data_IF_045150246234
#
_entry.id   IF_045150246234
#
_cell.length_a   1.000
_cell.length_b   1.000
_cell.length_c   1.000
_cell.angle_alpha   90.00
_cell.angle_beta   90.00
_cell.angle_gamma   90.00
#
_symmetry.space_group_name_H-M   'P 1'
#
loop_
_entity.id
_entity.type
_entity.pdbx_description
1 polymer ?
#
# COMPACT_ATOMS: atom_id res chain seq x y z
N UNK A 1 9.81 -13.47 15.07
CA UNK A 1 9.21 -14.55 14.23
C UNK A 1 10.64 -15.28 13.49
N UNK A 2 10.50 -16.46 12.77
CA UNK A 2 11.34 -16.89 11.81
C UNK A 2 11.60 -16.79 10.93
N UNK A 3 11.07 -15.36 10.41
CA UNK A 3 10.87 -14.60 9.42
C UNK A 3 9.68 -15.79 8.05
N UNK A 4 8.70 -16.23 8.78
CA UNK A 4 7.79 -16.65 8.26
C UNK A 4 6.63 -16.04 8.35
N UNK A 5 6.54 -15.78 6.73
CA UNK A 5 5.36 -13.97 6.71
C UNK A 5 4.09 -14.62 5.75
N UNK A 6 3.09 -14.10 5.39
CA UNK A 6 2.07 -14.75 4.61
C UNK A 6 2.49 -14.20 2.92
N UNK A 7 2.20 -15.15 2.21
CA UNK A 7 2.70 -15.12 1.24
C UNK A 7 1.84 -14.03 0.28
N UNK A 8 0.65 -14.07 0.30
CA UNK A 8 0.25 -12.55 0.27
C UNK A 8 -0.80 -12.02 1.20
N UNK A 9 -0.58 -10.65 2.09
CA UNK A 9 -1.16 -10.37 3.47
C UNK A 9 -2.30 -10.30 2.77
N UNK A 10 -3.24 -9.62 1.96
CA UNK A 10 -4.48 -9.57 1.08
C UNK A 10 -5.47 -11.19 1.83
N UNK A 11 -4.84 -12.18 1.09
CA UNK A 11 -5.58 -13.48 1.44
C UNK A 11 -5.62 -14.10 2.81
N UNK A 12 -4.76 -13.15 3.53
CA UNK A 12 -4.73 -14.04 5.24
C UNK A 12 -6.57 -13.72 5.79
N UNK A 13 -6.88 -14.82 6.24
CA UNK A 13 -8.52 -14.74 6.68
C UNK A 13 -8.30 -15.00 8.15
N UNK A 14 -9.42 -14.52 9.11
CA UNK A 14 -9.43 -14.54 10.13
C UNK A 14 -10.85 -15.25 10.73
N UNK A 15 -11.18 -15.74 11.10
CA UNK A 15 -12.19 -16.84 12.06
C UNK A 15 -12.16 -16.63 12.95
N UNK A 16 -13.50 -16.32 13.70
CA UNK A 16 -14.82 -15.17 13.00
C UNK A 16 -14.24 -14.80 12.05
N UNK A 17 -14.53 -14.10 10.90
CA UNK A 17 -14.45 -12.91 10.18
C UNK A 17 -14.80 -11.66 10.83
N UNK A 18 -16.03 -11.61 12.02
CA UNK A 18 -16.38 -10.70 13.30
C UNK A 18 -16.54 -11.08 14.14
N UNK A 19 -15.85 -10.73 15.15
CA UNK A 19 -15.83 -10.79 16.82
C UNK A 19 -14.66 -10.17 17.57
N UNK A 20 -14.94 -10.48 18.82
CA UNK A 20 -13.53 -10.03 19.61
C UNK A 20 -12.16 -10.42 19.68
N UNK A 21 -12.53 -12.21 18.97
CA UNK A 21 -10.94 -12.61 18.93
C UNK A 21 -11.00 -13.36 17.65
N UNK A 22 -10.06 -13.28 16.88
CA UNK A 22 -9.65 -14.22 15.83
C UNK A 22 -9.34 -15.68 16.62
N UNK A 23 -10.03 -17.29 16.23
CA UNK A 23 -9.62 -17.88 16.69
C UNK A 23 -9.24 -19.11 15.39
N UNK A 24 -9.08 -18.66 14.56
CA UNK A 24 -8.30 -19.38 12.89
C UNK A 24 -7.68 -18.54 12.26
N UNK A 25 -6.68 -18.55 11.88
CA UNK A 25 -6.20 -17.52 10.98
C UNK A 25 -5.59 -19.03 9.51
N UNK A 26 -6.61 -18.30 8.45
CA UNK A 26 -6.33 -19.49 7.03
C UNK A 26 -4.87 -18.39 5.93
N UNK A 27 -3.80 -18.90 6.39
CA UNK A 27 -2.43 -18.29 5.40
C UNK A 27 -1.32 -19.22 4.97
N UNK A 28 -1.06 -18.94 3.43
CA UNK A 28 -0.09 -19.65 3.33
C UNK A 28 1.07 -18.70 3.82
N UNK A 29 2.06 -19.42 5.13
CA UNK A 29 3.38 -18.87 5.19
C UNK A 29 4.49 -18.96 4.24
N UNK A 30 5.50 -18.26 4.25
CA UNK A 30 6.63 -18.62 3.34
C UNK A 30 7.71 -18.10 3.94
N UNK A 31 8.92 -18.43 3.95
CA UNK A 31 10.30 -18.33 4.64
C UNK A 31 10.60 -16.74 3.67
N UNK A 32 11.24 -16.10 4.33
CA UNK A 32 12.01 -15.01 4.09
C UNK A 32 12.85 -14.30 4.62
N UNK A 33 14.16 -13.92 3.98
CA UNK A 33 15.37 -13.52 4.28
C UNK A 33 15.52 -12.74 5.59
N UNK A 34 14.22 -12.20 6.13
CA UNK A 34 14.20 -11.49 6.86
C UNK A 34 13.36 -11.34 8.03
N UNK A 35 13.28 -10.72 9.03
CA UNK A 35 12.10 -10.95 10.07
C UNK A 35 11.76 -9.47 10.24
N UNK A 36 10.45 -9.36 10.54
CA UNK A 36 9.84 -8.20 11.43
C UNK A 36 9.55 -8.38 12.79
N UNK A 37 9.91 -7.43 13.51
CA UNK A 37 10.31 -7.08 15.12
C UNK A 37 9.60 -5.77 15.09
N UNK A 38 9.12 -5.40 16.48
CA UNK A 38 8.96 -3.70 17.10
C UNK A 38 10.55 -3.28 16.78
N UNK A 39 10.42 -2.24 16.75
CA UNK A 39 11.59 -1.47 16.88
C UNK A 39 11.52 -1.09 17.92
N UNK A 40 13.17 -0.81 18.64
CA UNK A 40 13.87 -0.57 20.27
C UNK A 40 14.69 0.70 20.09
N UNK A 41 14.44 1.10 21.32
CA UNK A 41 15.90 2.43 21.29
C UNK A 41 17.45 1.89 20.92
N UNK A 42 17.59 0.25 21.11
CA UNK A 42 18.96 -0.44 20.74
C UNK A 42 19.20 -0.08 19.34
N UNK A 43 18.07 -0.16 18.48
CA UNK A 43 18.09 0.37 16.59
C UNK A 43 18.61 1.41 16.51
N UNK A 44 18.61 2.84 17.45
CA UNK A 44 18.83 4.46 17.23
C UNK A 44 20.08 4.63 16.73
N UNK A 45 21.12 3.67 16.42
CA UNK A 45 22.51 4.00 15.78
C UNK A 45 22.06 3.73 14.51
N UNK A 46 21.64 2.67 14.35
CA UNK A 46 20.60 2.08 12.53
C UNK A 46 20.17 2.82 12.35
N UNK A 47 18.94 3.09 12.95
CA UNK A 47 17.70 3.95 12.29
C UNK A 47 18.67 5.46 11.75
N UNK A 48 19.20 6.13 12.81
CA UNK A 48 19.75 7.22 12.23
C UNK A 48 20.92 7.24 10.44
N UNK A 49 21.45 5.95 10.72
CA UNK A 49 22.18 5.82 9.35
C UNK A 49 20.82 5.75 8.18
N UNK A 50 19.93 4.49 8.74
CA UNK A 50 18.44 4.87 7.74
C UNK A 50 17.89 6.19 7.22
N UNK A 51 17.79 6.91 7.68
CA UNK A 51 17.60 8.17 8.26
C UNK A 51 18.95 9.14 6.60
N UNK A 52 20.01 8.53 7.06
CA UNK A 52 21.17 9.26 6.17
C UNK A 52 21.23 9.15 5.02
N UNK A 53 20.69 7.46 4.24
CA UNK A 53 20.38 7.13 3.38
C UNK A 53 19.21 7.14 2.19
N UNK A 54 17.63 7.62 3.39
CA UNK A 54 16.64 7.75 2.84
C UNK A 54 16.50 8.78 2.81
N UNK A 55 16.84 9.99 3.37
CA UNK A 55 16.63 11.47 3.09
C UNK A 55 17.57 12.09 3.02
N UNK A 56 17.47 13.48 2.45
CA UNK A 56 18.50 14.47 1.93
C UNK A 56 18.48 15.49 3.62
N UNK A 57 19.84 15.83 3.38
CA UNK A 57 19.67 16.56 4.89
C UNK A 57 18.89 17.25 5.47
N UNK A 58 18.43 18.04 5.10
CA UNK A 58 17.70 18.50 5.76
C UNK A 58 16.20 18.42 5.87
N UNK A 59 15.91 17.02 5.36
CA UNK A 59 14.45 16.16 5.68
C UNK A 59 14.98 15.18 6.88
N UNK A 60 16.00 14.78 7.04
CA UNK A 60 16.38 14.02 8.28
C UNK A 60 15.88 14.20 9.64
N UNK A 61 15.30 13.07 10.16
CA UNK A 61 14.85 13.32 11.45
C UNK A 61 16.10 13.51 12.22
N UNK A 62 16.46 14.14 13.27
CA UNK A 62 17.04 13.69 15.04
C UNK A 62 17.01 12.83 15.53
N UNK A 63 18.19 12.79 16.10
CA UNK A 63 17.91 11.45 17.18
C UNK A 63 16.88 11.42 18.14
N UNK A 64 16.88 12.41 18.89
CA UNK A 64 15.95 13.11 19.36
C UNK A 64 14.42 12.63 19.18
N UNK A 65 13.98 13.02 17.65
CA UNK A 65 12.69 12.87 17.25
C UNK A 65 12.53 11.46 16.80
N UNK A 66 13.73 10.39 16.40
CA UNK A 66 13.39 9.05 16.12
C UNK A 66 13.25 8.55 17.47
N UNK A 67 14.28 9.11 18.72
CA UNK A 67 13.58 8.25 19.87
C UNK A 67 12.36 8.64 20.61
N UNK A 68 11.71 9.66 20.24
CA UNK A 68 10.60 10.23 20.84
C UNK A 68 9.52 9.19 20.18
N UNK A 69 9.57 8.97 19.13
CA UNK A 69 9.23 7.83 17.81
C UNK A 69 8.30 6.74 18.60
N UNK A 70 9.95 5.75 18.92
CA UNK A 70 9.79 4.87 19.72
C UNK A 70 9.84 4.66 21.26
N UNK A 71 9.93 5.77 21.39
CA UNK A 71 9.08 5.74 22.85
C UNK A 71 7.77 6.05 23.12
N UNK A 72 7.21 7.10 22.30
CA UNK A 72 6.06 7.50 22.22
C UNK A 72 4.79 5.92 21.70
N UNK A 73 5.51 5.32 20.80
CA UNK A 73 4.47 4.43 20.31
C UNK A 73 5.42 3.37 20.19
N UNK A 74 5.44 2.42 21.19
CA UNK A 74 6.64 1.19 21.09
C UNK A 74 5.92 0.11 20.34
N UNK A 75 4.98 0.06 20.27
CA UNK A 75 3.88 -1.37 19.22
C UNK A 75 3.66 -0.84 18.21
N UNK A 76 3.92 0.23 17.78
CA UNK A 76 3.06 0.38 16.51
C UNK A 76 4.43 0.73 15.22
N UNK A 77 5.97 0.70 15.89
CA UNK A 77 7.15 0.97 15.26
C UNK A 77 7.63 -0.04 14.91
N UNK A 78 8.08 -0.12 13.55
CA UNK A 78 8.56 -2.40 13.04
C UNK A 78 9.87 -1.81 12.32
N UNK A 79 10.36 -2.49 12.57
CA UNK A 79 12.00 -3.07 11.81
C UNK A 79 11.92 -4.20 10.71
N UNK A 80 12.65 -4.46 9.73
CA UNK A 80 13.10 -5.69 8.89
C UNK A 80 14.38 -5.42 9.77
N UNK A 81 15.06 -6.66 10.13
CA UNK A 81 16.08 -7.03 9.90
C UNK A 81 16.58 -8.15 9.33
N UNK A 82 17.54 -8.35 9.11
CA UNK A 82 18.19 -9.46 8.05
C UNK A 82 19.90 -9.89 8.83
N UNK A 83 20.14 -10.86 9.39
CA UNK A 83 21.83 -11.14 10.04
C UNK A 83 22.06 -10.40 10.74
N UNK A 84 21.18 -9.51 11.97
CA UNK A 84 21.21 -9.13 12.87
C UNK A 84 21.48 -7.61 12.87
N UNK A 85 21.59 -6.77 11.61
CA UNK A 85 21.24 -5.59 11.05
C UNK A 85 19.90 -5.48 10.50
N UNK A 86 19.59 -4.04 11.03
CA UNK A 86 18.59 -3.04 10.93
C UNK A 86 18.41 -3.19 9.43
N UNK A 87 17.54 -3.59 8.50
CA UNK A 87 17.33 -2.98 7.17
C UNK A 87 16.44 -2.14 6.60
N UNK A 88 15.43 -1.91 7.18
CA UNK A 88 14.43 -1.06 6.99
C UNK A 88 13.47 -0.99 8.62
N UNK A 89 12.95 0.43 8.41
CA UNK A 89 11.97 1.04 9.09
C UNK A 89 10.67 1.32 8.70
N UNK A 90 9.47 1.15 9.58
CA UNK A 90 7.83 1.85 9.52
C UNK A 90 7.97 2.04 10.95
N UNK A 91 7.83 3.94 10.46
CA UNK A 91 7.18 4.55 11.93
C UNK A 91 5.89 4.48 12.14
N UNK A 92 4.78 4.55 12.66
CA UNK A 92 3.39 4.54 13.07
C UNK A 92 2.95 4.82 14.64
N UNK A 93 1.96 5.49 14.61
CA UNK A 93 1.06 5.81 15.98
C UNK A 93 0.06 6.12 15.60
N UNK A 94 -0.53 5.92 16.95
CA UNK A 94 -2.33 5.73 16.84
C UNK A 94 -2.45 7.07 17.23
N UNK A 95 -3.26 7.83 16.45
CA UNK A 95 -4.40 9.34 16.78
C UNK A 95 -5.69 9.12 16.84
N UNK A 96 -5.86 10.19 17.22
CA UNK A 96 -7.73 10.85 17.89
C UNK A 96 -8.50 10.63 16.55
N UNK A 97 -7.89 11.77 15.83
CA UNK A 97 -8.54 12.63 14.59
C UNK A 97 -7.64 12.68 13.51
N UNK A 98 -8.03 12.78 12.57
CA UNK A 98 -7.78 13.50 11.08
C UNK A 98 -6.76 14.79 11.30
N UNK A 99 -7.34 15.74 11.98
CA UNK A 99 -6.96 16.92 12.13
C UNK A 99 -5.48 17.08 12.80
N UNK A 100 -5.20 16.07 13.43
CA UNK A 100 -3.79 16.01 13.85
C UNK A 100 -2.91 16.68 12.66
N UNK A 101 -2.69 16.40 11.47
CA UNK A 101 -2.12 16.53 10.74
C UNK A 101 -2.28 18.15 10.16
N UNK A 102 -2.75 18.58 10.50
CA UNK A 102 -3.40 21.13 10.53
C UNK A 102 -2.57 21.33 11.54
N UNK A 103 -2.41 20.23 12.27
CA UNK A 103 -2.31 21.16 14.12
C UNK A 103 -0.87 20.85 13.86
N UNK A 104 -0.05 19.72 13.93
CA UNK A 104 1.31 19.28 14.07
C UNK A 104 2.37 19.03 13.06
N UNK A 105 3.39 19.59 12.60
CA UNK A 105 3.99 19.20 11.70
C UNK A 105 4.79 17.64 12.19
N UNK A 106 5.71 17.84 10.56
CA UNK A 106 6.24 16.50 10.74
C UNK A 106 7.13 15.96 12.02
N UNK A 107 8.05 16.42 12.13
CA UNK A 107 9.20 16.63 13.30
C UNK A 107 8.26 16.58 14.86
N UNK A 108 7.32 17.09 14.59
CA UNK A 108 6.87 17.04 16.18
C UNK A 108 5.01 16.33 16.28
N UNK A 109 5.12 15.80 14.94
CA UNK A 109 3.46 14.57 15.31
C UNK A 109 3.80 13.98 16.10
N UNK A 110 4.53 13.04 16.39
CA UNK A 110 4.50 12.11 17.73
C UNK A 110 3.94 12.94 19.08
N UNK A 111 3.36 13.99 18.95
CA UNK A 111 2.82 14.77 20.26
C UNK A 111 1.86 14.42 20.01
N UNK A 112 1.09 14.35 18.70
CA UNK A 112 -0.43 13.91 18.68
C UNK A 112 -0.79 11.91 19.08
N UNK A 113 0.24 11.71 19.47
CA UNK A 113 -0.22 10.25 19.82
C UNK A 113 -1.34 10.20 20.86
N UNK A 114 -2.26 9.21 20.38
CA UNK A 114 -3.61 8.58 21.27
C UNK A 114 -3.50 7.11 21.28
N UNK A 115 -2.94 6.27 22.65
CA UNK A 115 -3.16 4.87 22.28
C UNK A 115 -4.34 4.28 22.47
N UNK A 116 -5.46 5.53 22.55
CA UNK A 116 -6.88 5.14 22.43
C UNK A 116 -7.26 5.62 20.85
N UNK A 117 -6.16 6.00 20.41
CA UNK A 117 -7.28 6.62 19.10
C UNK A 117 -7.15 5.87 17.82
N UNK A 118 -8.36 5.68 17.02
CA UNK A 118 -9.10 4.77 16.22
C UNK A 118 -8.15 5.31 14.96
N UNK A 119 -7.32 5.64 14.52
CA UNK A 119 -6.81 5.70 13.90
C UNK A 119 -5.34 5.19 13.43
N UNK A 120 -4.43 4.98 12.80
CA UNK A 120 -3.18 4.27 12.76
C UNK A 120 -2.78 4.98 11.97
N UNK A 121 -1.83 6.13 12.02
CA UNK A 121 -0.78 6.72 11.21
C UNK A 121 0.02 6.27 11.19
N UNK A 122 0.45 6.47 9.87
CA UNK A 122 1.76 6.13 8.90
C UNK A 122 2.52 7.43 9.15
N UNK A 123 4.02 7.39 9.64
CA UNK A 123 4.79 8.61 9.87
C UNK A 123 5.83 8.88 8.50
N UNK A 124 6.94 7.67 9.02
CA UNK A 124 7.68 7.12 7.88
C UNK A 124 8.18 6.12 7.69
N UNK A 125 8.59 6.10 6.23
CA UNK A 125 8.44 4.53 5.92
C UNK A 125 10.36 4.52 5.06
N UNK A 126 11.38 3.62 5.64
CA UNK A 126 12.90 4.14 5.11
C UNK A 126 13.23 2.38 5.15
N UNK A 127 14.07 2.17 3.72
CA UNK A 127 14.87 0.98 3.67
C UNK A 127 16.02 1.54 3.48
N UNK A 128 16.95 0.68 3.44
CA UNK A 128 18.79 0.86 3.21
C UNK A 128 18.50 0.52 1.09
N UNK A 129 19.24 0.95 1.35
CA UNK A 129 19.60 1.26 -0.26
C UNK A 129 20.47 0.67 -1.23
N UNK A 130 21.29 -0.71 -0.24
CA UNK A 130 21.85 -1.53 -0.75
C UNK A 130 21.02 -2.28 -2.04
N UNK A 131 22.07 -3.00 -2.99
CA UNK A 131 21.11 -3.51 -3.99
C UNK A 131 20.55 -4.87 -3.89
N UNK A 132 21.25 -5.50 -3.07
CA UNK A 132 20.24 -6.85 -2.15
C UNK A 132 18.78 -6.38 -1.47
N UNK A 133 19.13 -5.46 -0.72
CA UNK A 133 17.74 -4.85 -0.20
C UNK A 133 16.97 -4.29 -0.56
N UNK A 134 16.97 -3.28 -1.70
CA UNK A 134 16.02 -3.06 -2.60
C UNK A 134 15.25 -4.31 -3.45
N UNK A 135 15.71 -4.82 -3.71
CA UNK A 135 15.38 -6.19 -4.59
C UNK A 135 14.19 -6.47 -3.62
N UNK A 136 14.68 -6.77 -2.56
CA UNK A 136 13.44 -7.59 -1.77
C UNK A 136 12.15 -6.77 -1.55
N UNK A 137 12.29 -5.38 -1.71
CA UNK A 137 10.39 -4.32 -1.79
C UNK A 137 9.70 -4.41 -0.19
N UNK A 138 11.14 -4.34 0.42
CA UNK A 138 10.79 -4.00 1.55
C UNK A 138 9.82 -3.16 2.05
N UNK A 139 9.39 -2.00 1.39
CA UNK A 139 8.75 -0.97 1.29
C UNK A 139 7.04 -1.47 1.57
N UNK A 140 7.21 -2.36 0.12
CA UNK A 140 5.78 -2.99 0.29
C UNK A 140 5.62 -4.03 1.09
N UNK A 141 6.52 -5.04 1.78
CA UNK A 141 6.13 -5.88 2.71
C UNK A 141 6.01 -5.06 4.10
N UNK A 142 6.72 -3.96 4.64
CA UNK A 142 6.37 -3.50 5.85
C UNK A 142 5.04 -2.70 5.61
N UNK A 143 4.02 -1.62 4.80
CA UNK A 143 3.27 -1.40 4.52
C UNK A 143 2.37 -2.28 4.36
N UNK A 144 2.21 -3.54 3.92
CA UNK A 144 1.24 -4.43 4.01
C UNK A 144 1.11 -4.97 5.37
N UNK A 145 2.32 -5.38 5.89
CA UNK A 145 2.41 -6.13 7.39
C UNK A 145 1.60 -5.23 8.10
N UNK A 146 1.96 -3.30 7.98
CA UNK A 146 1.40 -3.14 9.08
C UNK A 146 -0.23 -2.83 8.77
N UNK A 147 -0.80 -2.68 7.50
CA UNK A 147 -2.13 -2.66 7.12
C UNK A 147 -2.56 -3.98 7.59
N UNK A 148 -2.34 -5.42 7.43
CA UNK A 148 -2.46 -6.74 8.01
C UNK A 148 -2.76 -6.10 9.64
N UNK A 149 -1.96 -5.64 10.36
CA UNK A 149 -2.05 -5.39 11.67
C UNK A 149 -3.51 -4.25 12.21
N UNK A 150 -3.33 -3.25 11.55
CA UNK A 150 -4.01 -2.53 11.42
C UNK A 150 -5.88 -3.35 11.34
N UNK A 151 -5.73 -4.36 10.06
CA UNK A 151 -7.03 -4.43 10.02
C UNK A 151 -7.39 -5.70 11.08
N UNK A 152 -6.51 -6.30 11.40
CA UNK A 152 -6.84 -7.24 12.88
C UNK A 152 -6.78 -6.48 14.34
N UNK A 153 -6.79 -5.47 14.24
CA UNK A 153 -6.93 -4.88 15.36
C UNK A 153 -8.31 -4.45 15.69
N UNK A 154 -8.76 -4.61 16.64
CA UNK A 154 -10.49 -4.62 16.76
C UNK A 154 -10.49 -2.70 16.86
N UNK A 155 -9.71 -2.41 17.62
CA UNK A 155 -9.58 -0.82 18.13
C UNK A 155 -9.15 0.45 16.84
N UNK A 156 -8.66 0.19 15.66
CA UNK A 156 -8.21 0.26 14.25
C UNK A 156 -9.09 0.48 13.60
N UNK A 157 -9.57 1.67 13.01
CA UNK A 157 -11.02 1.88 11.87
C UNK A 157 -10.33 2.23 10.61
N UNK A 158 -9.16 2.87 10.39
CA UNK A 158 -8.39 3.19 9.19
C UNK A 158 -7.06 3.50 9.49
N UNK A 159 -6.15 3.40 8.37
CA UNK A 159 -4.96 3.72 8.10
C UNK A 159 -4.84 5.38 7.87
N UNK A 160 -3.89 6.21 8.02
CA UNK A 160 -3.79 7.54 7.32
C UNK A 160 -2.11 7.49 7.37
N UNK A 161 -1.62 8.67 6.06
CA UNK A 161 -0.60 9.01 6.13
C UNK A 161 -0.42 10.46 5.70
N UNK A 162 1.06 11.08 5.58
CA UNK A 162 0.89 11.80 5.30
C UNK A 162 1.92 11.96 4.23
N UNK A 163 1.77 11.94 3.01
CA UNK A 163 3.01 11.17 1.56
C UNK A 163 3.65 11.94 1.30
N UNK A 164 4.89 12.35 0.36
CA UNK A 164 5.18 13.56 -0.30
C UNK A 164 4.91 13.06 -1.91
N UNK A 165 5.39 14.19 -2.80
CA UNK A 165 5.70 13.48 -4.28
C UNK A 165 7.24 14.04 -4.35
N UNK A 166 7.45 12.73 -4.71
CA UNK A 166 8.49 12.42 -5.67
C UNK A 166 8.82 13.28 -6.46
N UNK A 167 8.40 13.11 -7.76
CA UNK A 167 8.00 13.52 -9.09
C UNK A 167 7.45 15.02 -9.34
N UNK A 168 7.37 15.63 -8.11
CA UNK A 168 6.79 16.86 -8.47
C UNK A 168 8.01 18.02 -8.66
N UNK A 169 7.47 19.00 -9.98
CA UNK A 169 8.23 19.89 -10.02
C UNK A 169 7.48 20.99 -10.30
N UNK A 170 7.10 22.12 -9.20
CA UNK A 170 6.21 23.72 -9.36
C UNK A 170 6.49 23.96 -7.95
N UNK A 171 5.05 24.95 -8.12
CA UNK A 171 5.13 25.56 -6.60
C UNK A 171 3.77 25.31 -5.98
N UNK A 172 3.46 26.30 -5.00
CA UNK A 172 2.44 26.08 -4.44
C UNK A 172 1.21 25.82 -4.90
N UNK A 173 0.83 26.57 -6.30
CA UNK A 173 -0.11 26.65 -7.41
C UNK A 173 -0.87 25.33 -7.83
N UNK A 174 0.34 24.76 -8.18
CA UNK A 174 0.47 23.83 -9.08
C UNK A 174 0.44 22.44 -8.01
N UNK A 175 0.72 22.27 -7.38
CA UNK A 175 0.50 21.39 -6.26
C UNK A 175 -0.93 20.41 -6.04
N UNK A 176 -1.73 21.38 -6.57
CA UNK A 176 -3.24 20.67 -6.33
C UNK A 176 -3.41 20.00 -8.03
N UNK A 177 -3.24 20.84 -8.94
CA UNK A 177 -3.73 20.35 -9.79
C UNK A 177 -2.32 18.86 -10.24
N UNK A 178 -1.23 18.94 -9.52
CA UNK A 178 -0.50 17.76 -10.15
C UNK A 178 -1.30 16.57 -9.08
N UNK A 179 -2.10 16.48 -7.93
CA UNK A 179 -1.95 15.48 -7.25
C UNK A 179 -3.46 15.34 -7.89
N UNK A 180 -4.64 15.72 -8.41
CA UNK A 180 -5.28 15.70 -9.16
C UNK A 180 -5.47 15.07 -10.26
N UNK A 181 -4.12 15.28 -11.24
CA UNK A 181 -4.22 14.44 -12.15
C UNK A 181 -3.43 13.38 -12.13
N UNK A 182 -3.06 12.74 -10.81
CA UNK A 182 -1.94 11.65 -10.36
C UNK A 182 -3.44 10.73 -10.43
N UNK A 183 -4.56 11.19 -9.91
CA UNK A 183 -5.83 10.80 -9.13
C UNK A 183 -6.66 10.63 -9.96
N UNK A 184 -6.50 11.40 -11.47
CA UNK A 184 -7.22 11.08 -12.57
C UNK A 184 -6.76 10.11 -13.36
N UNK A 185 -5.26 9.47 -12.79
CA UNK A 185 -4.33 8.80 -13.56
C UNK A 185 -3.75 9.44 -15.04
N UNK A 186 -3.77 10.54 -15.41
CA UNK A 186 -3.04 11.11 -16.40
C UNK A 186 -1.54 11.18 -16.09
N UNK A 187 -1.09 11.14 -14.93
CA UNK A 187 0.41 11.14 -14.54
C UNK A 187 0.52 10.29 -13.21
N UNK A 188 1.45 9.85 -13.57
CA UNK A 188 1.75 8.80 -11.87
C UNK A 188 3.45 9.36 -11.19
N UNK A 189 2.67 9.94 -9.85
CA UNK A 189 3.71 10.80 -9.03
C UNK A 189 4.16 8.86 -7.88
N UNK A 190 5.75 8.33 -8.04
CA UNK A 190 6.13 7.25 -8.12
C UNK A 190 5.95 6.88 -6.07
N UNK A 191 5.69 7.93 -5.22
CA UNK A 191 5.66 7.98 -3.47
C UNK A 191 3.94 8.13 -3.50
N UNK A 192 3.27 8.76 -4.17
CA UNK A 192 1.78 8.89 -4.36
C UNK A 192 1.59 7.49 -4.62
N UNK A 193 1.89 7.20 -5.50
CA UNK A 193 1.60 6.01 -6.47
C UNK A 193 2.03 4.69 -5.59
N UNK A 194 3.05 4.53 -5.10
CA UNK A 194 3.27 3.37 -4.04
C UNK A 194 2.11 3.45 -3.18
N UNK A 195 1.15 4.23 -2.70
CA UNK A 195 0.28 3.93 -1.44
C UNK A 195 -0.89 3.97 -2.82
N UNK A 196 -1.62 4.68 -3.25
CA UNK A 196 -2.74 4.61 -4.25
C UNK A 196 -3.11 3.28 -4.99
N UNK A 197 -1.63 2.24 -5.33
CA UNK A 197 -1.86 1.13 -6.12
C UNK A 197 -1.56 0.18 -4.66
N UNK A 198 -2.01 0.54 -3.41
CA UNK A 198 -1.97 -0.69 -2.60
C UNK A 198 -3.29 -0.12 -1.97
N UNK A 199 -4.64 0.59 -2.51
CA UNK A 199 -5.81 0.76 -1.64
C UNK A 199 -5.49 2.32 -1.04
N UNK A 200 -4.68 2.93 -1.29
CA UNK A 200 -5.04 4.42 -0.35
C UNK A 200 -5.83 5.07 -1.25
N UNK A 201 -6.29 6.24 -0.99
CA UNK A 201 -7.10 7.38 -1.31
C UNK A 201 -6.56 8.31 -1.06
N UNK A 202 -6.49 9.43 -1.85
CA UNK A 202 -5.88 10.87 -1.67
C UNK A 202 -6.99 11.66 -1.15
N UNK A 203 -6.85 12.13 0.37
CA UNK A 203 -7.67 12.69 0.36
C UNK A 203 -8.05 14.12 0.81
N UNK A 204 -6.67 15.05 0.52
CA UNK A 204 -6.20 16.15 0.70
C UNK A 204 -5.10 16.37 0.24
N UNK A 205 -4.65 17.55 -0.09
CA UNK A 205 -3.46 18.57 0.59
C UNK A 205 -3.00 18.68 2.00
N UNK A 206 -1.94 19.08 2.58
CA UNK A 206 -1.81 19.57 4.22
C UNK A 206 -0.66 20.35 3.79
N UNK A 207 -1.18 22.11 4.04
CA UNK A 207 -0.04 23.05 3.90
C UNK A 207 0.89 23.05 4.74
N UNK A 208 2.11 23.30 4.99
CA UNK A 208 2.62 23.59 5.82
C UNK A 208 2.99 22.43 6.76
N UNK A 209 2.48 21.43 6.75
CA UNK A 209 3.10 19.87 7.19
C UNK A 209 4.51 19.68 7.25
N UNK A 210 5.53 20.12 6.56
CA UNK A 210 7.14 19.44 6.56
C UNK A 210 7.64 20.81 5.57
N UNK A 211 7.76 21.81 6.33
CA UNK A 211 7.79 23.20 5.75
C UNK A 211 9.62 22.90 5.04
N UNK A 212 10.73 22.14 5.55
CA UNK A 212 11.69 21.66 4.84
C UNK A 212 11.91 21.18 3.82
N UNK A 213 10.47 20.69 3.38
CA UNK A 213 10.67 20.04 2.23
C UNK A 213 9.82 21.13 0.70
N UNK A 214 11.15 21.77 0.47
CA UNK A 214 11.18 22.79 -1.03
C UNK A 214 10.50 21.89 -1.90
N UNK A 215 11.21 20.79 -2.12
CA UNK A 215 10.69 20.40 -3.33
C UNK A 215 9.35 19.88 -3.42
N UNK A 216 8.41 19.99 -1.95
CA UNK A 216 6.71 20.09 -2.58
C UNK A 216 6.78 21.36 -1.45
N UNK A 217 7.13 22.53 -2.01
CA UNK A 217 6.71 23.34 -0.67
C UNK A 217 6.30 23.58 0.40
N UNK A 218 6.48 22.52 1.02
CA UNK A 218 6.28 22.19 2.56
C UNK A 218 4.76 21.46 2.69
N UNK A 219 4.33 21.52 1.35
CA UNK A 219 2.96 20.43 1.56
C UNK A 219 2.96 19.13 1.71
N UNK A 220 2.00 18.18 2.46
CA UNK A 220 1.90 17.16 2.32
C UNK A 220 0.74 16.66 1.59
N UNK A 221 0.36 15.25 1.24
CA UNK A 221 -0.17 14.71 0.68
C UNK A 221 -1.09 14.01 1.66
N UNK A 222 -1.92 13.79 2.01
CA UNK A 222 -3.22 13.35 3.11
C UNK A 222 -3.62 12.21 2.40
N UNK A 223 -2.99 10.86 2.63
CA UNK A 223 -3.93 9.42 2.13
C UNK A 223 -4.57 8.73 2.97
N UNK A 224 -5.56 7.93 2.73
CA UNK A 224 -6.29 6.69 3.87
C UNK A 224 -6.16 5.60 3.30
N UNK A 225 -6.15 4.58 3.96
CA UNK A 225 -6.81 3.31 3.47
C UNK A 225 -8.26 2.70 4.54
N UNK A 226 -8.88 2.22 4.05
CA UNK A 226 -10.08 1.36 4.78
C UNK A 226 -9.30 0.01 4.83
N UNK A 227 -9.40 -0.36 5.95
CA UNK A 227 -8.89 -1.94 6.40
C UNK A 227 -9.65 -2.57 7.22
N UNK A 228 -11.34 -1.67 7.25
CA UNK A 228 -12.62 -2.47 7.61
C UNK A 228 -13.80 -2.94 6.49
N UNK A 229 -13.30 -1.80 5.57
CA UNK A 229 -14.47 -2.33 4.60
C UNK A 229 -13.91 -3.16 2.82
N UNK A 230 -13.05 -3.80 3.50
CA UNK A 230 -12.53 -5.52 2.70
C UNK A 230 -13.39 -6.82 2.70
N UNK A 231 -14.34 -6.71 3.99
CA UNK A 231 -14.94 -7.63 4.64
C UNK A 231 -16.56 -7.65 3.75
N UNK A 232 -16.99 -6.02 3.43
CA UNK A 232 -18.68 -6.16 3.13
C UNK A 232 -18.46 -6.36 1.66
N UNK A 233 -17.74 -6.65 0.74
CA UNK A 233 -18.00 -7.09 -0.49
C UNK A 233 -18.28 -8.37 -0.91
N UNK A 234 -18.12 -9.62 0.26
CA UNK A 234 -18.01 -10.41 -0.01
C UNK A 234 -19.90 -10.84 0.67
N UNK A 235 -20.67 -10.05 1.02
CA UNK A 235 -21.88 -9.97 1.43
C UNK A 235 -23.01 -9.97 0.12
N UNK A 236 -22.22 -9.26 -0.98
CA UNK A 236 -23.59 -9.86 -1.96
C UNK A 236 -24.19 -11.12 -2.66
N UNK A 237 -24.78 -11.54 -1.57
CA UNK A 237 -26.41 -12.27 -2.11
C UNK A 237 -25.83 -13.82 -2.25
N UNK A 238 -25.24 -14.42 -1.20
CA UNK A 238 -25.46 -16.09 -1.68
C UNK A 238 -27.14 -16.23 -0.57
N UNK A 239 -28.20 -15.34 -0.79
CA UNK A 239 -29.35 -16.00 -0.92
C UNK A 239 -29.94 -17.02 -2.11
N UNK A 240 -30.00 -18.22 -1.71
CA UNK A 240 -30.87 -19.26 -1.87
C UNK A 240 -31.71 -18.60 -2.98
N UNK A 241 -31.70 -19.86 -4.55
CA UNK A 241 -32.17 -20.31 -5.23
C UNK A 241 -31.91 -21.66 -5.67
N UNK A 242 -32.54 -22.49 -5.32
CA UNK A 242 -31.76 -23.80 -5.57
C UNK A 242 -31.10 -24.39 -7.17
N UNK A 243 -30.07 -24.93 -6.59
CA UNK A 243 -29.41 -25.72 -7.39
C UNK A 243 -30.19 -27.33 -7.83
N UNK A 244 -31.17 -27.14 -8.58
CA UNK A 244 -31.52 -28.46 -9.08
C UNK A 244 -30.51 -28.89 -10.17
N UNK A 245 -30.11 -29.58 -10.14
CA UNK A 245 -28.96 -30.20 -10.78
C UNK A 245 -29.41 -30.30 -12.64
N UNK A 246 -28.61 -29.33 -13.44
CA UNK A 246 -29.18 -29.63 -14.79
C UNK A 246 -27.40 -29.89 -15.11
N UNK A 247 -26.98 -30.65 -15.70
CA UNK A 247 -25.87 -31.03 -16.82
C UNK A 247 -25.21 -30.50 -17.73
N UNK A 248 -24.92 -30.48 -18.01
CA UNK A 248 -23.92 -29.69 -19.24
C UNK A 248 -24.36 -29.00 -20.42
N UNK A 249 -23.62 -27.92 -20.56
CA UNK A 249 -23.19 -27.45 -21.73
C UNK A 249 -21.99 -26.44 -21.93
N UNK A 250 -20.90 -27.09 -22.47
CA UNK A 250 -19.92 -26.36 -22.83
C UNK A 250 -20.03 -25.36 -22.97
N UNK A 251 -19.11 -23.88 -22.77
CA UNK A 251 -19.19 -22.59 -23.58
C UNK A 251 -19.26 -22.89 -24.68
N UNK A 252 -19.83 -22.04 -25.53
CA UNK A 252 -19.61 -21.57 -27.20
C UNK A 252 -18.39 -20.93 -27.63
N UNK A 253 -17.89 -21.62 -28.48
CA UNK A 253 -16.33 -20.97 -28.85
C UNK A 253 -17.23 -19.71 -29.86
N UNK A 254 -16.30 -18.06 -29.34
CA UNK A 254 -16.90 -17.08 -29.87
C UNK A 254 -17.04 -15.87 -28.86
N UNK A 255 -16.60 -16.08 -27.71
CA UNK A 255 -16.41 -14.85 -26.80
C UNK A 255 -15.09 -14.56 -26.20
N UNK A 256 -13.69 -14.67 -26.94
CA UNK A 256 -12.57 -14.31 -26.65
C UNK A 256 -12.55 -13.35 -27.50
N UNK A 257 -11.77 -12.08 -27.25
CA UNK A 257 -11.14 -11.42 -26.74
C UNK A 257 -11.35 -10.37 -26.24
N UNK A 258 -12.29 -9.28 -25.72
CA UNK A 258 -12.30 -8.13 -25.84
C UNK A 258 -11.39 -7.73 -24.54
N UNK A 259 -11.67 -8.10 -23.42
CA UNK A 259 -10.44 -7.56 -22.11
C UNK A 259 -9.35 -8.18 -22.71
N UNK A 260 -9.02 -9.37 -23.21
CA UNK A 260 -7.64 -9.53 -23.37
C UNK A 260 -7.03 -8.70 -24.25
N UNK A 261 -7.73 -8.40 -25.76
CA UNK A 261 -7.32 -6.96 -26.51
C UNK A 261 -6.70 -5.56 -25.92
N UNK A 262 -7.59 -5.62 -24.96
CA UNK A 262 -7.14 -3.93 -24.30
C UNK A 262 -6.31 -4.08 -23.54
N UNK A 263 -6.09 -5.17 -22.83
CA UNK A 263 -4.67 -5.44 -21.99
C UNK A 263 -3.57 -5.44 -22.91
N UNK A 264 -3.48 -6.21 -23.77
CA UNK A 264 -2.60 -6.30 -24.62
C UNK A 264 -1.94 -4.77 -25.31
N UNK A 265 -3.23 -3.88 -25.41
CA UNK A 265 -2.98 -2.39 -26.21
C UNK A 265 -2.08 -1.69 -24.99
N UNK A 266 -2.83 -1.83 -23.75
CA UNK A 266 -2.80 -1.18 -22.74
C UNK A 266 -0.95 -1.72 -21.90
N UNK A 267 -0.78 -2.79 -21.55
CA UNK A 267 0.62 -3.21 -21.50
C UNK A 267 1.45 -3.09 -22.58
N UNK A 268 1.37 -3.20 -23.93
CA UNK A 268 2.29 -2.30 -25.14
C UNK A 268 2.36 -1.24 -24.96
N UNK A 269 1.04 -0.23 -25.11
CA UNK A 269 1.65 1.30 -24.48
C UNK A 269 2.28 1.88 -23.40
N UNK A 270 2.42 0.87 -22.30
CA UNK A 270 3.69 0.93 -21.10
C UNK A 270 5.17 0.33 -21.33
N UNK A 271 4.82 0.21 -21.37
CA UNK A 271 6.24 -1.00 -22.58
C UNK A 271 6.11 -2.40 -21.85
N UNK A 272 5.23 -3.02 -20.78
CA UNK A 272 5.40 -4.32 -20.95
C UNK A 272 4.66 -5.27 -21.75
N UNK A 273 5.46 -5.46 -23.01
CA UNK A 273 4.60 -6.15 -24.12
C UNK A 273 4.54 -7.54 -23.33
N UNK A 274 2.98 -8.39 -23.99
CA UNK A 274 2.62 -9.33 -23.52
C UNK A 274 2.53 -10.77 -24.40
N UNK A 275 3.40 -11.56 -24.45
CA UNK A 275 3.22 -12.65 -25.36
C UNK A 275 2.18 -13.67 -24.76
N UNK A 276 1.08 -14.35 -25.74
CA UNK A 276 0.21 -15.62 -25.69
C UNK A 276 0.55 -16.32 -25.00
N UNK A 277 1.97 -16.95 -24.83
CA UNK A 277 2.20 -18.51 -23.73
C UNK A 277 2.28 -17.93 -22.48
N UNK A 278 2.02 -16.20 -22.06
CA UNK A 278 2.91 -16.14 -20.70
C UNK A 278 1.27 -15.74 -19.80
N UNK A 279 -0.03 -15.88 -19.99
CA UNK A 279 -1.17 -15.10 -19.67
C UNK A 279 -1.73 -14.99 -18.20
N UNK A 280 -0.56 -16.39 -17.90
CA UNK A 280 -1.35 -17.16 -16.84
C UNK A 280 -0.10 -16.05 -15.54
N UNK A 281 0.93 -15.57 -15.96
CA UNK A 281 2.33 -15.39 -15.22
C UNK A 281 1.78 -13.51 -14.56
N UNK A 282 2.09 -14.16 -13.22
CA UNK A 282 1.49 -12.65 -12.50
C UNK A 282 2.55 -11.43 -13.02
N UNK A 283 1.89 -10.46 -12.85
CA UNK A 283 1.82 -8.96 -13.51
C UNK A 283 3.90 -8.89 -12.74
N UNK A 284 3.49 -8.81 -11.38
CA UNK A 284 4.95 -8.59 -10.50
C UNK A 284 6.10 -10.04 -11.49
N UNK A 285 5.90 -11.01 -12.46
CA UNK A 285 6.80 -11.60 -13.11
C UNK A 285 6.94 -11.32 -14.38
N UNK A 286 6.45 -9.90 -14.31
CA UNK A 286 6.71 -9.15 -16.22
C UNK A 286 7.58 -7.76 -15.64
N UNK A 287 8.22 -7.38 -14.46
CA UNK A 287 8.69 -6.46 -13.53
C UNK A 287 7.96 -5.66 -13.34
N UNK A 288 6.58 -5.87 -13.24
CA UNK A 288 5.58 -4.18 -13.06
C UNK A 288 5.34 -4.38 -11.44
N UNK A 289 6.20 -3.69 -11.45
CA UNK A 289 5.75 -2.61 -10.26
C UNK A 289 4.11 -2.11 -9.37
N UNK A 290 4.34 -2.28 -8.13
CA UNK A 290 3.20 -1.60 -7.58
C UNK A 290 2.78 -0.36 -7.91
N UNK A 291 3.55 0.54 -8.95
CA UNK A 291 3.45 1.61 -9.55
C UNK A 291 2.98 1.66 -11.23
N UNK A 292 4.01 0.54 -11.67
CA UNK A 292 3.22 -0.11 -13.05
C UNK A 292 1.54 -0.56 -13.23
N UNK A 293 1.55 -0.82 -12.22
CA UNK A 293 0.20 -1.57 -11.46
C UNK A 293 -0.58 -0.36 -11.81
N UNK A 294 -0.04 0.60 -10.82
CA UNK A 294 -1.33 2.01 -10.84
C UNK A 294 -1.32 2.35 -12.38
N UNK A 295 -0.39 2.53 -12.83
CA UNK A 295 -0.84 2.83 -14.56
C UNK A 295 -1.67 1.79 -15.13
N UNK A 296 -1.52 0.40 -15.26
CA UNK A 296 -2.21 -0.42 -15.83
C UNK A 296 -3.84 -0.27 -15.52
N UNK A 297 -4.34 -0.08 -14.29
CA UNK A 297 -5.30 0.41 -13.48
C UNK A 297 -6.47 1.41 -14.33
N UNK A 298 -5.22 2.99 -13.88
CA UNK A 298 -5.90 4.41 -14.50
C UNK A 298 -5.71 4.25 -15.96
N UNK A 299 -4.92 3.39 -16.68
CA UNK A 299 -5.22 3.40 -18.17
C UNK A 299 -6.33 2.52 -18.47
N UNK A 300 -6.83 1.35 -17.89
CA UNK A 300 -8.06 0.54 -18.07
C UNK A 300 -9.28 1.46 -17.59
N UNK A 301 -9.04 2.34 -16.60
CA UNK A 301 -10.36 3.23 -16.10
C UNK A 301 -10.46 4.17 -17.02
N UNK A 302 -9.64 4.70 -17.68
CA UNK A 302 -9.93 5.56 -18.17
C UNK A 302 -10.41 5.19 -19.98
N UNK A 303 -9.82 4.06 -20.40
CA UNK A 303 -10.53 3.24 -21.68
C UNK A 303 -12.04 2.80 -21.40
N UNK A 304 -12.21 2.42 -20.21
CA UNK A 304 -13.52 2.54 -19.93
C UNK A 304 -14.25 3.07 -19.71
N UNK A 305 -14.11 4.35 -19.31
CA UNK A 305 -14.65 5.25 -18.94
C UNK A 305 -15.19 4.67 -17.05
N UNK A 306 -15.03 4.01 -16.51
CA UNK A 306 -15.59 3.57 -15.43
C UNK A 306 -14.13 3.91 -14.17
N UNK A 307 -14.42 4.62 -12.96
CA UNK A 307 -13.77 4.09 -11.54
C UNK A 307 -13.51 2.87 -11.23
N UNK A 308 -12.39 2.04 -11.59
CA UNK A 308 -11.93 0.78 -11.36
C UNK A 308 -11.22 0.91 -9.52
N UNK A 309 -11.42 -0.46 -8.96
CA UNK A 309 -11.34 -1.07 -7.50
C UNK A 309 -9.61 -0.72 -7.42
N UNK A 310 -9.55 0.56 -6.95
CA UNK A 310 -8.02 0.04 -6.27
C UNK A 310 -6.88 -0.79 -6.39
N UNK A 311 -7.63 -1.71 -6.26
CA UNK A 311 -7.55 -3.46 -5.85
C UNK A 311 -7.78 -4.44 -7.34
N UNK A 312 -7.84 -4.15 -8.36
CA UNK A 312 -8.76 -4.76 -9.57
C UNK A 312 -6.96 -5.63 -9.49
N UNK A 313 -5.85 -4.84 -9.69
CA UNK A 313 -4.79 -5.90 -10.39
C UNK A 313 -4.36 -7.10 -9.39
N UNK A 314 -4.51 -6.53 -7.81
CA UNK A 314 -4.37 -7.16 -6.84
C UNK A 314 -5.46 -8.52 -6.83
N UNK A 315 -6.70 -8.69 -7.27
CA UNK A 315 -8.07 -9.24 -6.93
C UNK A 315 -7.43 -10.23 -8.19
N UNK A 316 -7.22 -9.70 -9.21
CA UNK A 316 -6.78 -10.72 -11.07
C UNK A 316 -5.25 -10.36 -11.16
N UNK A 317 -4.40 -10.93 -10.34
CA UNK A 317 -3.28 -10.93 -10.75
C UNK A 317 -2.28 -10.61 -11.83
N UNK A 318 -2.74 -11.46 -12.98
CA UNK A 318 -2.04 -11.60 -14.25
C UNK A 318 -3.50 -11.23 -15.34
N UNK A 319 -2.87 -11.35 -16.69
CA UNK A 319 -3.61 -11.20 -17.38
C UNK A 319 -4.42 -11.57 -18.28
N UNK A 320 -4.88 -12.77 -17.90
CA UNK A 320 -5.67 -13.59 -18.55
C UNK A 320 -6.77 -13.60 -17.35
N UNK A 321 -6.85 -13.79 -15.72
CA UNK A 321 -7.29 -13.50 -14.90
C UNK A 321 -8.25 -12.09 -14.64
N UNK A 322 -7.58 -11.08 -14.95
CA UNK A 322 -7.88 -10.08 -15.37
C UNK A 322 -8.77 -10.06 -16.80
N UNK A 323 -8.39 -10.15 -17.77
CA UNK A 323 -8.98 -10.41 -18.80
C UNK A 323 -10.53 -10.98 -18.73
N UNK A 324 -10.38 -12.25 -18.01
CA UNK A 324 -11.68 -12.75 -17.50
C UNK A 324 -12.51 -12.25 -16.87
N UNK A 325 -12.10 -11.75 -16.02
CA UNK A 325 -13.24 -11.02 -15.12
C UNK A 325 -13.97 -9.26 -16.04
N UNK A 326 -12.88 -8.87 -16.74
CA UNK A 326 -13.49 -7.65 -17.43
C UNK A 326 -14.64 -8.48 -18.32
N UNK A 327 -14.24 -9.06 -19.00
CA UNK A 327 -15.23 -9.88 -20.45
C UNK A 327 -16.51 -10.49 -19.49
N UNK A 328 -16.36 -10.64 -18.06
CA UNK A 328 -17.87 -11.25 -17.18
C UNK A 328 -18.84 -9.93 -17.17
N UNK A 329 -17.84 -8.56 -16.60
CA UNK A 329 -19.05 -7.17 -16.18
C UNK A 329 -19.56 -6.95 -17.58
#
# INVERSE_FOLDING_TARGET
MAGLLPAKYNNVQTYPEQGKYCRVINQHLVRRPFKIRFADTSDLPRLMQLEEVGWKPQLRATENVLRRRLETSPTSCLVCEMAGKVIAVVYAQRVASLDVVDTERFMEISAAHDPAGRILQLVALISDTEPEVQRMGLGDELRAFVLHLARVDPGVESVIGVTRCSDFKGGVREMQNYVDRHVAGEIVDSTVGFHTGYGARVVRLVPGFRPEDEDNAGIGVLIQYQVKDWVAKSQVSLTAKGLEATSGAAPAPGAQALGLDLLYGIMSDIGYPVESDDLGKGFFNYGIDSLEMVRIRNRLGSTLGIDLPTTLLLDFPNVQDLAQHLDRE
#
